data_IF_575861922362
#
_entry.id   IF_575861922362
#
_cell.length_a   1.000
_cell.length_b   1.000
_cell.length_c   1.000
_cell.angle_alpha   90.00
_cell.angle_beta   90.00
_cell.angle_gamma   90.00
#
_symmetry.space_group_name_H-M   'P 1'
#
loop_
_entity.id
_entity.type
_entity.pdbx_description
1 polymer ?
#
# COMPACT_ATOMS: atom_id res chain seq x y z
N UNK A 1 41.83 6.58 11.10
CA UNK A 1 41.15 7.21 9.60
C UNK A 1 40.25 6.65 8.93
N UNK A 2 40.78 5.19 8.61
CA UNK A 2 40.01 4.00 7.65
C UNK A 2 38.49 3.50 8.49
N UNK A 3 38.79 3.51 9.15
CA UNK A 3 37.50 2.83 10.05
C UNK A 3 36.18 3.50 10.48
N UNK A 4 36.43 5.11 10.34
CA UNK A 4 35.27 5.88 10.19
C UNK A 4 35.04 6.07 8.76
N UNK A 5 35.43 5.91 7.69
CA UNK A 5 35.44 5.76 6.39
C UNK A 5 34.68 4.80 6.14
N UNK A 6 34.74 3.91 6.47
CA UNK A 6 34.19 2.66 6.24
C UNK A 6 33.20 2.54 6.55
N UNK A 7 32.59 2.99 8.40
CA UNK A 7 31.45 3.23 8.48
C UNK A 7 30.55 3.67 8.31
N UNK A 8 30.93 4.97 7.87
CA UNK A 8 30.47 6.35 6.83
C UNK A 8 30.01 5.76 5.89
N UNK A 9 30.21 4.62 5.13
CA UNK A 9 29.72 4.70 4.18
C UNK A 9 28.46 3.64 4.05
N UNK A 10 28.74 2.66 4.78
CA UNK A 10 27.79 1.86 5.42
C UNK A 10 26.01 2.45 6.13
N UNK A 11 26.33 3.43 6.53
CA UNK A 11 25.20 3.89 6.68
C UNK A 11 24.08 5.51 5.95
N UNK A 12 25.45 5.15 4.81
CA UNK A 12 24.80 6.34 3.97
C UNK A 12 23.99 5.74 2.54
N UNK A 13 24.67 4.55 2.27
CA UNK A 13 24.68 3.52 1.12
C UNK A 13 23.48 2.53 1.17
N UNK A 14 23.31 1.99 2.67
CA UNK A 14 22.10 1.13 3.12
C UNK A 14 20.76 1.59 2.79
N UNK A 15 20.94 2.79 3.00
CA UNK A 15 19.37 3.67 3.02
C UNK A 15 19.42 4.25 1.41
N UNK A 16 20.28 4.54 0.91
CA UNK A 16 20.29 4.83 -0.57
C UNK A 16 20.28 3.70 -1.37
N UNK A 17 20.45 2.40 -1.22
CA UNK A 17 19.90 1.16 -1.87
C UNK A 17 18.55 0.69 -1.83
N UNK A 18 18.49 1.09 -0.58
CA UNK A 18 16.93 0.94 -0.45
C UNK A 18 16.07 1.57 -1.10
N UNK A 19 16.33 3.46 -1.04
CA UNK A 19 15.47 3.87 -2.20
C UNK A 19 15.36 3.56 -3.33
N UNK A 20 17.05 3.28 -3.72
CA UNK A 20 17.02 2.71 -5.18
C UNK A 20 15.92 1.87 -5.71
N UNK A 21 16.37 0.74 -5.02
CA UNK A 21 15.59 -0.42 -4.96
C UNK A 21 13.87 -0.46 -5.06
N UNK A 22 13.59 0.41 -4.14
CA UNK A 22 11.90 0.82 -3.74
C UNK A 22 11.45 1.85 -5.30
N UNK A 23 12.62 2.82 -5.52
CA UNK A 23 12.10 3.25 -6.87
C UNK A 23 12.36 2.20 -8.32
N UNK A 24 13.45 1.10 -8.63
CA UNK A 24 13.24 0.36 -9.31
C UNK A 24 12.39 -0.36 -9.36
N UNK A 25 12.11 -0.94 -7.64
CA UNK A 25 10.52 -1.95 -7.99
C UNK A 25 9.59 -1.24 -8.59
N UNK A 26 8.92 0.17 -7.86
CA UNK A 26 7.83 0.76 -7.72
C UNK A 26 7.81 1.27 -9.49
N UNK A 27 8.54 1.78 -10.25
CA UNK A 27 8.58 2.10 -11.80
C UNK A 27 8.66 0.40 -12.42
N UNK A 28 8.76 -0.61 -12.41
CA UNK A 28 8.92 -2.10 -12.70
C UNK A 28 7.75 -2.73 -12.77
N UNK A 29 6.69 -1.96 -11.76
CA UNK A 29 5.45 -2.67 -11.56
C UNK A 29 4.43 -1.48 -12.13
N UNK A 30 4.72 -0.03 -12.27
CA UNK A 30 4.41 0.83 -13.09
C UNK A 30 4.23 0.53 -14.68
N UNK A 31 5.56 0.28 -14.95
CA UNK A 31 5.76 0.17 -16.69
C UNK A 31 4.94 -1.15 -17.04
N UNK A 32 5.14 -1.99 -16.17
CA UNK A 32 4.55 -4.07 -16.51
C UNK A 32 2.72 -3.07 -16.52
N UNK A 33 2.20 -2.82 -15.57
CA UNK A 33 0.26 -2.07 -15.92
C UNK A 33 0.39 -1.32 -16.97
N UNK A 34 1.29 -0.54 -17.88
CA UNK A 34 1.42 0.27 -18.57
C UNK A 34 0.87 -1.14 -20.04
N UNK A 35 1.62 -2.11 -19.80
CA UNK A 35 1.98 -2.60 -21.00
C UNK A 35 0.46 -4.01 -20.83
N UNK A 36 0.52 -4.43 -20.31
CA UNK A 36 -0.62 -5.64 -19.78
C UNK A 36 -1.88 -5.54 -19.70
N UNK A 37 -2.29 -4.26 -19.51
CA UNK A 37 -3.76 -3.60 -20.25
C UNK A 37 -4.50 -3.05 -21.16
N UNK A 38 -4.73 -3.65 -21.63
CA UNK A 38 -5.74 -3.52 -22.78
C UNK A 38 -7.30 -3.49 -22.49
N UNK A 39 -7.84 -2.41 -21.90
CA UNK A 39 -9.46 -2.74 -20.70
C UNK A 39 -10.66 -3.36 -22.15
N UNK A 40 -10.89 -4.36 -21.54
CA UNK A 40 -12.73 -4.98 -22.12
C UNK A 40 -13.54 -4.05 -21.71
N UNK A 41 -14.24 -4.09 -22.82
CA UNK A 41 -15.28 -3.56 -22.51
C UNK A 41 -16.35 -4.44 -22.24
N UNK A 42 -15.64 -5.99 -21.88
CA UNK A 42 -16.73 -7.11 -21.17
C UNK A 42 -16.04 -7.92 -20.44
N UNK A 43 -17.09 -7.82 -18.89
CA UNK A 43 -16.25 -8.46 -17.99
C UNK A 43 -17.37 -9.71 -17.39
N UNK A 44 -16.88 -10.85 -16.94
CA UNK A 44 -17.53 -12.02 -16.53
C UNK A 44 -17.71 -11.40 -15.60
N UNK A 45 -16.74 -10.69 -14.45
CA UNK A 45 -17.16 -10.14 -12.56
C UNK A 45 -16.62 -9.02 -13.05
N UNK A 46 -17.23 -8.16 -12.22
CA UNK A 46 -16.50 -6.77 -11.33
C UNK A 46 -16.80 -6.95 -9.87
N UNK A 47 -15.20 -6.65 -9.66
CA UNK A 47 -15.16 -6.65 -8.03
C UNK A 47 -14.62 -5.21 -7.34
N UNK A 48 -15.92 -4.89 -6.13
CA UNK A 48 -15.39 -3.48 -5.62
C UNK A 48 -14.73 -3.37 -4.52
N UNK A 49 -13.29 -2.81 -4.48
CA UNK A 49 -12.71 -3.25 -3.29
C UNK A 49 -11.38 -4.04 -3.26
N UNK A 50 -10.10 -4.05 -3.52
CA UNK A 50 -9.09 -4.65 -3.80
C UNK A 50 -8.72 -5.03 -2.36
N UNK A 51 -9.52 -4.58 -1.62
CA UNK A 51 -8.96 -5.20 -0.20
C UNK A 51 -8.65 -6.70 0.33
N UNK A 52 -8.77 -7.01 1.83
CA UNK A 52 -7.99 -8.71 1.93
C UNK A 52 -8.95 -9.76 1.10
N UNK A 53 -10.54 -9.68 1.09
CA UNK A 53 -11.92 -10.40 0.28
C UNK A 53 -11.17 -10.59 -1.31
N UNK A 54 -11.78 -9.03 -1.42
CA UNK A 54 -11.61 -8.56 -2.95
C UNK A 54 -10.23 -8.75 -3.59
N UNK A 55 -9.29 -9.11 -3.14
CA UNK A 55 -7.75 -9.16 -4.35
C UNK A 55 -8.14 -10.60 -4.16
N UNK A 56 -8.05 -11.29 -3.02
CA UNK A 56 -8.07 -13.27 -3.16
C UNK A 56 -9.19 -13.57 -4.07
N UNK A 57 -10.37 -13.05 -4.15
CA UNK A 57 -11.56 -13.33 -4.74
C UNK A 57 -11.18 -13.28 -6.54
N UNK A 58 -10.53 -12.07 -6.70
CA UNK A 58 -9.98 -11.75 -7.90
C UNK A 58 -9.20 -12.27 -8.66
N UNK A 59 -8.19 -12.47 -7.68
CA UNK A 59 -6.93 -13.62 -8.42
C UNK A 59 -7.75 -15.14 -8.76
N UNK A 60 -9.14 -15.78 -7.73
CA UNK A 60 -9.52 -16.81 -7.94
C UNK A 60 -9.89 -17.01 -9.48
N UNK A 61 -10.70 -15.85 -9.86
CA UNK A 61 -11.84 -15.87 -10.48
C UNK A 61 -10.68 -15.71 -12.06
N UNK A 62 -10.10 -14.38 -11.72
CA UNK A 62 -8.86 -14.02 -13.19
C UNK A 62 -8.67 -15.10 -13.66
N UNK A 63 -8.47 -16.78 -13.20
CA UNK A 63 -7.87 -18.05 -13.80
C UNK A 63 -8.67 -18.35 -15.15
N UNK A 64 -10.01 -18.07 -14.91
CA UNK A 64 -10.79 -18.59 -16.01
C UNK A 64 -11.76 -17.63 -16.47
N UNK A 65 -12.16 -16.35 -15.74
CA UNK A 65 -12.70 -15.81 -15.93
C UNK A 65 -12.02 -14.20 -16.66
N UNK A 66 -12.92 -13.12 -17.10
CA UNK A 66 -12.19 -11.94 -17.08
C UNK A 66 -13.07 -10.83 -16.37
N UNK A 67 -12.23 -10.57 -15.37
CA UNK A 67 -12.47 -9.92 -13.97
C UNK A 67 -11.80 -8.07 -13.70
N UNK A 68 -13.16 -7.34 -13.91
CA UNK A 68 -12.87 -6.29 -13.14
C UNK A 68 -12.19 -5.93 -11.97
N UNK A 69 -11.49 -5.41 -11.36
CA UNK A 69 -11.29 -5.28 -9.81
C UNK A 69 -11.24 -3.82 -9.81
N UNK A 70 -12.12 -3.24 -9.26
CA UNK A 70 -12.08 -1.80 -8.96
C UNK A 70 -11.59 -1.21 -7.77
N UNK A 71 -10.38 -0.32 -6.95
CA UNK A 71 -10.41 -0.01 -5.68
C UNK A 71 -10.32 1.38 -6.30
N UNK A 72 -10.55 1.84 -5.00
CA UNK A 72 -10.31 3.60 -4.32
C UNK A 72 -8.99 4.07 -4.03
N UNK A 73 -8.61 2.93 -3.22
CA UNK A 73 -7.27 3.70 -2.88
C UNK A 73 -5.89 3.48 -4.24
N UNK A 74 -4.35 3.66 -4.04
CA UNK A 74 -3.66 3.91 -5.02
C UNK A 74 -2.92 2.81 -5.16
N UNK A 75 -2.26 2.51 -5.82
CA UNK A 75 -0.89 1.60 -5.36
C UNK A 75 -0.30 1.36 -4.37
N UNK A 76 -0.08 0.77 -3.35
CA UNK A 76 -0.14 0.29 -2.32
C UNK A 76 2.03 1.04 -2.39
N UNK A 77 2.32 1.84 -1.18
CA UNK A 77 3.42 2.08 -1.23
C UNK A 77 4.64 1.27 -0.72
N UNK A 78 5.80 1.37 -1.19
CA UNK A 78 6.96 0.54 -0.95
C UNK A 78 6.82 -0.23 0.85
N UNK A 79 7.33 0.77 1.37
CA UNK A 79 7.70 1.01 2.94
C UNK A 79 6.25 0.64 3.84
N UNK A 80 4.99 0.29 2.91
CA UNK A 80 3.85 -0.62 3.65
C UNK A 80 4.26 -2.31 3.85
N UNK A 81 5.28 -2.53 3.06
CA UNK A 81 5.57 -3.72 3.64
C UNK A 81 6.40 -4.33 4.97
N UNK A 82 6.68 -2.88 5.34
CA UNK A 82 7.39 -3.38 6.57
C UNK A 82 6.82 -3.19 7.81
N UNK A 83 6.93 -4.02 8.69
CA UNK A 83 5.99 -4.23 9.77
C UNK A 83 5.50 -2.82 11.09
N UNK A 84 6.89 -2.46 10.71
CA UNK A 84 7.72 -1.56 12.39
C UNK A 84 6.51 -0.35 12.19
N UNK A 85 6.66 0.23 10.87
CA UNK A 85 5.58 1.67 10.45
C UNK A 85 4.34 1.17 10.67
N UNK A 86 3.08 0.00 10.60
CA UNK A 86 2.04 0.06 11.14
C UNK A 86 1.28 0.98 11.35
N UNK A 87 1.51 1.89 12.36
CA UNK A 87 0.74 2.84 13.45
C UNK A 87 1.33 4.40 12.35
N UNK A 88 2.33 4.62 11.62
CA UNK A 88 2.70 5.32 11.05
C UNK A 88 2.01 5.92 9.64
N UNK A 89 0.88 4.48 9.36
CA UNK A 89 -0.49 4.38 8.58
C UNK A 89 -1.17 4.95 9.11
N UNK A 90 -1.74 5.07 10.05
CA UNK A 90 -3.11 5.42 10.82
C UNK A 90 -3.09 6.89 10.72
N UNK A 91 -4.05 7.69 10.30
CA UNK A 91 -3.92 8.86 9.88
C UNK A 91 -3.61 10.03 9.11
N UNK A 92 -3.10 8.84 7.95
CA UNK A 92 -2.99 9.27 6.92
C UNK A 92 -3.82 9.55 5.75
N UNK A 93 -4.24 10.62 5.20
CA UNK A 93 -5.36 10.73 3.93
C UNK A 93 -5.30 9.77 2.83
N UNK A 94 -3.89 9.68 2.44
CA UNK A 94 -3.43 8.78 1.29
C UNK A 94 -3.71 7.14 1.40
N UNK A 95 -3.58 6.81 2.58
CA UNK A 95 -3.40 5.44 2.87
C UNK A 95 -4.73 5.21 4.12
N UNK A 96 -5.56 5.83 4.88
CA UNK A 96 -6.48 5.40 6.04
C UNK A 96 -7.78 6.65 5.22
N UNK A 97 -9.47 5.81 5.52
CA UNK A 97 -10.09 6.75 5.19
C UNK A 97 -10.45 7.39 5.94
N UNK A 98 -9.43 8.19 7.13
CA UNK A 98 -10.13 8.84 7.91
C UNK A 98 -10.97 8.98 8.49
N UNK A 99 -12.20 7.39 8.49
CA UNK A 99 -13.50 7.89 9.21
C UNK A 99 -13.34 7.76 10.74
N UNK A 100 -14.31 8.57 11.22
CA UNK A 100 -14.38 9.14 12.38
C UNK A 100 -15.53 8.73 13.31
N UNK A 101 -15.66 8.11 14.42
CA UNK A 101 -16.45 7.82 15.22
C UNK A 101 -17.54 8.55 15.76
N UNK A 102 -18.51 8.74 16.26
CA UNK A 102 -19.16 9.63 17.31
C UNK A 102 -18.67 9.51 18.70
N UNK A 103 -18.36 10.73 19.34
CA UNK A 103 -17.64 10.54 20.97
C UNK A 103 -18.50 9.30 21.22
N UNK A 104 -17.27 8.34 22.16
CA UNK A 104 -17.68 7.64 22.69
C UNK A 104 -17.58 7.06 23.82
N UNK A 105 -18.71 7.00 24.79
CA UNK A 105 -18.75 7.10 26.29
C UNK A 105 -17.64 5.97 27.18
N UNK A 106 -17.58 4.99 26.73
CA UNK A 106 -16.58 3.82 26.85
C UNK A 106 -15.34 3.38 26.04
N UNK A 107 -15.09 4.60 25.25
CA UNK A 107 -13.88 4.14 24.18
C UNK A 107 -13.27 5.07 24.00
N UNK A 108 -11.89 5.01 22.92
CA UNK A 108 -11.07 6.21 22.76
C UNK A 108 -10.79 7.21 24.14
N UNK A 109 -10.87 7.04 25.31
CA UNK A 109 -10.71 7.19 26.95
C UNK A 109 -9.48 8.74 26.71
N UNK A 110 -8.33 8.30 25.75
CA UNK A 110 -7.00 9.04 25.41
C UNK A 110 -6.93 9.66 24.19
N UNK A 111 -8.00 9.98 23.77
CA UNK A 111 -7.97 10.91 21.81
C UNK A 111 -9.44 12.14 22.24
N UNK A 112 -9.01 12.93 21.37
CA UNK A 112 -10.02 14.52 21.49
C UNK A 112 -11.26 14.22 21.78
N UNK A 113 -12.12 14.29 22.55
CA UNK A 113 -13.64 14.52 22.41
C UNK A 113 -14.14 12.67 22.78
N UNK A 114 -13.13 11.86 22.71
CA UNK A 114 -13.66 10.58 22.87
C UNK A 114 -13.84 9.70 21.35
N UNK A 115 -13.17 10.81 20.19
CA UNK A 115 -13.55 10.40 19.01
C UNK A 115 -12.36 9.59 18.54
N UNK A 116 -12.10 8.64 18.36
CA UNK A 116 -11.59 7.41 17.43
C UNK A 116 -11.72 7.29 15.72
#
# INVERSE_FOLDING_TARGET
MWRTIFMGCFFYTGPLLFLLHGLTDYYTDYWWSLWDNEPSNVYDFIIIGAGSAGATIAYRLSKHHRVLLVEAGGHPFSSSKVPGIALDLTGYPHWDWMHKTIPQKHAGLGLKNNVI
#
